data_IF_353091843597
#
_entry.id   IF_353091843597
#
_cell.length_a   1.000
_cell.length_b   1.000
_cell.length_c   1.000
_cell.angle_alpha   90.00
_cell.angle_beta   90.00
_cell.angle_gamma   90.00
#
_symmetry.space_group_name_H-M   'P 1'
#
loop_
_entity.id
_entity.type
_entity.pdbx_description
1 polymer ?
#
# COMPACT_ATOMS: atom_id res chain seq x y z
N UNK A 1 -2.81 -6.93 -16.19
CA UNK A 1 -3.48 -5.42 -16.00
C UNK A 1 -2.11 -4.36 -16.13
N UNK A 2 -1.08 -4.39 -15.22
CA UNK A 2 -0.12 -3.38 -15.23
C UNK A 2 0.50 -2.64 -16.47
N UNK A 3 0.90 -3.69 -17.35
CA UNK A 3 1.11 -3.52 -18.87
C UNK A 3 0.04 -2.79 -19.83
N UNK A 4 -1.09 -3.52 -19.95
CA UNK A 4 -2.14 -2.81 -20.50
C UNK A 4 -2.01 -1.10 -20.09
N UNK A 5 -2.27 -0.62 -19.18
CA UNK A 5 -2.60 0.63 -18.55
C UNK A 5 -1.51 1.39 -19.33
N UNK A 6 -0.29 0.86 -18.99
CA UNK A 6 1.05 1.57 -19.51
C UNK A 6 1.14 1.84 -21.31
N UNK A 7 0.64 0.56 -21.41
CA UNK A 7 1.05 1.21 -23.36
C UNK A 7 -0.28 1.87 -23.70
N UNK A 8 -1.38 1.98 -23.17
CA UNK A 8 -2.70 2.76 -23.86
C UNK A 8 -1.73 4.17 -23.59
N UNK A 9 -0.55 4.55 -22.82
CA UNK A 9 -0.36 6.05 -22.38
C UNK A 9 0.62 5.95 -23.23
N UNK A 10 1.54 5.21 -22.83
CA UNK A 10 2.92 5.30 -23.17
C UNK A 10 3.59 4.26 -24.65
N UNK A 11 4.76 4.30 -25.09
CA UNK A 11 5.08 3.82 -25.94
C UNK A 11 6.14 2.89 -25.13
N UNK A 12 5.59 1.75 -24.63
CA UNK A 12 6.07 0.43 -23.57
C UNK A 12 7.24 -0.45 -24.76
N UNK A 13 8.49 -0.56 -24.21
CA UNK A 13 9.01 -1.59 -24.28
C UNK A 13 9.20 -2.88 -23.55
N UNK A 14 8.62 -3.94 -23.54
CA UNK A 14 9.12 -4.83 -22.69
C UNK A 14 10.24 -5.28 -22.44
N UNK A 15 10.64 -6.39 -21.45
CA UNK A 15 11.70 -6.85 -21.34
C UNK A 15 13.35 -6.27 -22.15
N UNK A 16 13.65 -5.20 -21.36
CA UNK A 16 15.05 -4.78 -21.57
C UNK A 16 15.89 -5.63 -21.54
N UNK A 17 17.20 -6.00 -22.13
CA UNK A 17 18.20 -6.40 -21.63
C UNK A 17 19.21 -5.84 -21.13
N UNK A 18 19.82 -5.52 -20.03
CA UNK A 18 20.77 -5.25 -19.50
C UNK A 18 22.30 -5.30 -19.88
N UNK A 19 22.34 -6.31 -20.45
CA UNK A 19 23.50 -7.07 -21.23
C UNK A 19 24.15 -6.16 -22.55
N UNK A 20 23.20 -5.09 -23.24
CA UNK A 20 23.60 -4.70 -24.16
C UNK A 20 23.04 -2.79 -23.48
N UNK A 21 23.27 -1.94 -23.68
CA UNK A 21 23.50 -0.10 -23.45
C UNK A 21 22.25 -0.16 -23.70
N UNK A 22 21.10 0.58 -23.09
CA UNK A 22 19.51 0.89 -23.10
C UNK A 22 20.04 1.65 -23.88
N UNK A 23 18.74 1.68 -24.90
CA UNK A 23 18.35 2.22 -26.30
C UNK A 23 17.97 3.85 -25.78
N UNK A 24 18.67 4.82 -26.36
CA UNK A 24 18.59 6.16 -26.61
C UNK A 24 17.01 7.04 -26.68
N UNK A 25 16.28 6.00 -26.62
CA UNK A 25 14.66 6.57 -26.95
C UNK A 25 13.99 5.94 -26.10
N UNK A 26 14.44 5.50 -24.47
CA UNK A 26 14.33 5.15 -23.61
C UNK A 26 14.39 5.85 -22.92
N UNK A 27 13.43 6.76 -21.85
CA UNK A 27 12.82 8.19 -21.12
C UNK A 27 13.34 6.98 -19.33
N UNK A 28 12.28 6.67 -19.27
CA UNK A 28 12.44 5.83 -18.06
C UNK A 28 12.23 4.61 -18.13
N UNK A 29 13.07 3.48 -16.97
CA UNK A 29 13.40 1.98 -16.87
C UNK A 29 12.47 1.98 -15.37
N UNK A 30 11.45 1.08 -15.59
CA UNK A 30 10.56 0.04 -14.61
C UNK A 30 11.94 -0.81 -14.34
N UNK A 31 12.33 -1.29 -13.16
CA UNK A 31 12.98 -1.63 -13.22
C UNK A 31 12.42 -3.24 -11.65
N UNK A 32 12.12 -4.23 -12.58
CA UNK A 32 11.44 -5.59 -11.21
C UNK A 32 12.46 -6.11 -10.34
N UNK A 33 12.16 -6.05 -9.22
CA UNK A 33 13.28 -6.78 -8.39
C UNK A 33 13.90 -7.87 -8.59
N UNK A 34 15.35 -7.82 -8.05
CA UNK A 34 15.89 -9.30 -8.81
C UNK A 34 16.28 -10.02 -7.52
N UNK A 35 16.86 -11.26 -7.34
CA UNK A 35 17.41 -11.97 -6.24
C UNK A 35 19.07 -12.20 -6.19
N UNK A 36 19.72 -12.26 -8.08
CA UNK A 36 20.86 -12.71 -8.29
C UNK A 36 21.16 -11.37 -8.39
N UNK A 37 23.05 -11.42 -8.86
CA UNK A 37 23.46 -10.22 -9.08
C UNK A 37 23.60 -10.22 -10.58
N UNK A 38 23.34 -8.63 -10.74
CA UNK A 38 23.85 -8.43 -12.07
C UNK A 38 25.47 -8.51 -12.49
N UNK A 39 26.05 -8.88 -13.70
CA UNK A 39 27.04 -9.34 -14.44
C UNK A 39 27.75 -7.48 -14.66
N UNK A 40 29.03 -7.60 -14.70
CA UNK A 40 29.76 -6.24 -14.74
C UNK A 40 29.50 -5.63 -15.88
N UNK A 41 28.74 -6.33 -16.89
CA UNK A 41 28.60 -5.74 -18.22
C UNK A 41 26.82 -4.89 -17.85
N UNK A 42 26.00 -5.37 -17.13
CA UNK A 42 24.46 -5.18 -17.09
C UNK A 42 24.83 -3.98 -16.19
N UNK A 43 25.93 -4.07 -14.54
CA UNK A 43 25.89 -2.86 -13.83
C UNK A 43 26.28 -1.65 -14.63
N UNK A 44 27.65 -2.04 -15.58
CA UNK A 44 27.86 -1.19 -16.44
C UNK A 44 26.76 -0.53 -16.95
N UNK A 45 26.23 -0.90 -17.79
CA UNK A 45 25.17 -0.46 -18.83
C UNK A 45 23.88 0.44 -17.88
N UNK A 46 23.32 -0.23 -16.64
CA UNK A 46 22.65 0.08 -15.49
C UNK A 46 23.30 1.66 -15.62
N UNK A 47 24.25 1.72 -14.96
CA UNK A 47 25.10 2.99 -14.43
C UNK A 47 25.12 3.87 -15.79
N UNK A 48 25.28 3.85 -16.93
CA UNK A 48 25.68 4.16 -18.01
C UNK A 48 24.01 5.04 -18.50
N UNK A 49 23.31 4.11 -18.23
CA UNK A 49 22.18 4.49 -18.72
C UNK A 49 21.90 6.07 -17.73
N UNK A 50 22.22 5.96 -15.95
CA UNK A 50 21.61 6.89 -14.86
C UNK A 50 22.49 7.89 -15.87
N UNK A 51 23.89 7.54 -16.15
CA UNK A 51 24.73 9.26 -15.91
C UNK A 51 23.98 9.95 -17.49
N UNK A 52 23.81 9.09 -18.02
CA UNK A 52 22.94 9.79 -19.50
C UNK A 52 21.39 10.64 -19.68
N UNK A 53 21.49 10.45 -18.10
CA UNK A 53 19.57 11.07 -17.61
C UNK A 53 18.63 10.67 -17.69
N UNK A 54 18.60 8.78 -17.41
CA UNK A 54 17.85 7.85 -17.73
C UNK A 54 17.06 8.24 -16.33
N UNK A 55 15.68 8.24 -16.15
CA UNK A 55 15.16 7.75 -14.82
C UNK A 55 15.01 6.43 -14.53
N UNK A 56 14.89 6.18 -13.36
CA UNK A 56 14.48 4.56 -12.94
C UNK A 56 13.50 4.69 -11.73
N UNK A 57 12.26 3.60 -12.05
CA UNK A 57 11.51 3.07 -10.89
C UNK A 57 11.83 1.66 -10.42
N UNK A 58 12.84 1.59 -9.49
CA UNK A 58 13.27 0.59 -8.36
C UNK A 58 11.67 -0.30 -7.71
N UNK A 59 11.75 -1.53 -8.39
CA UNK A 59 10.77 -2.29 -7.10
C UNK A 59 12.03 -3.68 -6.31
N UNK A 60 12.23 -3.24 -4.85
CA UNK A 60 13.28 -4.24 -4.74
C UNK A 60 13.25 -4.39 -3.22
N UNK A 61 12.89 -5.43 -3.03
CA UNK A 61 12.56 -5.97 -1.72
C UNK A 61 13.96 -6.35 -1.35
N UNK A 62 14.13 -6.51 -0.10
CA UNK A 62 15.70 -6.83 0.93
C UNK A 62 15.84 -7.87 1.07
N UNK A 63 14.29 -8.72 1.47
CA UNK A 63 14.34 -10.04 2.11
C UNK A 63 13.21 -11.20 1.47
N UNK A 64 13.69 -11.72 0.38
CA UNK A 64 12.67 -12.99 -0.21
C UNK A 64 12.27 -14.09 0.91
N UNK A 65 10.56 -13.49 0.05
CA UNK A 65 9.81 -14.57 1.59
C UNK A 65 9.29 -15.76 0.69
N UNK A 66 8.87 -16.62 1.14
CA UNK A 66 8.18 -17.97 1.14
C UNK A 66 6.92 -18.09 2.07
N UNK A 67 5.94 -18.03 1.69
CA UNK A 67 4.71 -18.03 2.54
C UNK A 67 4.45 -19.11 2.72
N UNK A 68 4.49 -20.00 2.02
CA UNK A 68 4.34 -21.51 2.18
C UNK A 68 4.80 -22.68 3.04
N UNK A 69 6.48 -21.96 3.06
CA UNK A 69 7.01 -22.91 3.99
C UNK A 69 7.17 -21.55 5.26
N UNK A 70 6.86 -20.52 5.30
CA UNK A 70 7.16 -19.56 6.58
C UNK A 70 8.73 -19.27 6.71
N UNK A 71 9.32 -19.06 5.60
CA UNK A 71 10.93 -19.03 5.53
C UNK A 71 11.15 -17.70 4.88
N UNK A 72 11.59 -16.69 5.43
CA UNK A 72 12.89 -15.59 5.09
C UNK A 72 13.98 -15.59 4.74
N UNK A 73 14.58 -14.92 4.01
CA UNK A 73 16.00 -14.82 3.53
C UNK A 73 16.40 -13.88 2.86
N UNK A 74 17.64 -12.74 3.55
CA UNK A 74 17.88 -12.12 2.98
C UNK A 74 18.84 -12.08 1.61
N UNK A 75 18.09 -12.10 0.58
CA UNK A 75 18.86 -11.34 -1.00
C UNK A 75 20.09 -10.91 -0.79
N UNK A 76 20.84 -12.04 -1.73
CA UNK A 76 22.23 -11.24 -1.20
C UNK A 76 22.92 -11.26 -3.44
N UNK A 77 22.45 -9.87 -3.54
CA UNK A 77 23.02 -9.22 -4.61
C UNK A 77 24.04 -7.92 -4.69
N UNK A 78 24.23 -7.41 -5.82
CA UNK A 78 24.98 -5.90 -6.15
C UNK A 78 24.49 -4.93 -6.40
N UNK A 79 23.23 -5.30 -6.68
CA UNK A 79 22.11 -4.33 -6.54
C UNK A 79 21.57 -2.94 -5.52
N UNK A 80 22.31 -3.93 -4.52
CA UNK A 80 21.93 -3.07 -2.99
C UNK A 80 23.09 -2.04 -2.64
N UNK A 81 24.37 -2.53 -3.47
CA UNK A 81 25.77 -1.38 -3.65
C UNK A 81 25.56 -0.67 -4.34
N UNK A 82 24.94 -1.08 -5.36
CA UNK A 82 24.54 0.06 -6.56
C UNK A 82 23.38 1.12 -6.23
N UNK A 83 22.34 0.95 -5.39
CA UNK A 83 21.45 1.57 -4.93
C UNK A 83 22.20 2.46 -4.22
N UNK A 84 23.21 1.67 -3.46
CA UNK A 84 23.57 2.60 -1.98
C UNK A 84 24.60 3.53 -2.72
N UNK A 85 25.23 3.28 -3.24
CA UNK A 85 25.96 3.96 -4.09
C UNK A 85 25.47 5.64 -4.87
N UNK A 86 24.02 5.27 -5.06
CA UNK A 86 23.21 6.83 -5.08
C UNK A 86 22.72 7.13 -3.63
N UNK A 87 22.89 6.70 -2.50
CA UNK A 87 22.09 6.92 -1.17
C UNK A 87 20.60 6.09 -1.02
N UNK A 88 20.35 5.23 -1.79
CA UNK A 88 19.44 4.68 -1.06
C UNK A 88 19.70 3.13 -0.93
N UNK A 89 20.18 2.95 0.43
CA UNK A 89 20.23 1.79 1.46
C UNK A 89 18.52 1.27 1.74
N UNK A 90 18.95 -0.05 1.42
CA UNK A 90 17.36 -0.73 1.93
C UNK A 90 18.13 -1.83 3.02
N UNK A 91 17.47 -1.74 4.32
CA UNK A 91 17.78 -2.42 5.34
C UNK A 91 17.48 -4.14 4.92
N UNK A 92 18.21 -4.65 6.06
CA UNK A 92 17.78 -5.79 6.21
C UNK A 92 17.33 -6.16 7.06
N UNK A 93 15.67 -6.25 6.88
CA UNK A 93 14.60 -6.45 7.63
C UNK A 93 13.10 -6.29 7.16
N UNK A 94 12.49 -6.66 7.46
CA UNK A 94 11.02 -6.26 7.17
C UNK A 94 9.95 -6.18 8.26
N UNK A 95 9.90 -4.64 7.84
CA UNK A 95 8.84 -3.57 7.71
C UNK A 95 7.21 -3.98 8.32
N UNK A 96 6.48 -3.92 9.79
CA UNK A 96 5.18 -4.12 9.70
C UNK A 96 4.52 -2.86 10.66
N UNK A 97 3.29 -2.71 9.57
CA UNK A 97 2.28 -1.81 10.25
C UNK A 97 1.28 -2.26 10.67
N UNK A 98 0.86 -1.20 11.92
CA UNK A 98 -0.67 -1.68 12.18
C UNK A 98 -2.13 -1.39 11.45
N UNK A 99 -1.80 -0.69 9.82
CA UNK A 99 -2.50 -0.74 8.91
C UNK A 99 -1.93 -1.17 8.21
N UNK A 100 -2.49 -3.19 8.06
CA UNK A 100 -2.37 -4.00 7.52
C UNK A 100 -3.54 -4.60 6.75
N UNK A 101 -3.48 -5.50 5.32
CA UNK A 101 -4.17 -6.38 4.59
C UNK A 101 -4.60 -8.04 5.64
N UNK A 102 -5.43 -8.77 5.54
CA UNK A 102 -5.53 -9.73 6.15
C UNK A 102 -5.73 -10.93 5.48
N UNK A 103 -4.83 -11.84 6.32
CA UNK A 103 -4.71 -13.29 5.24
C UNK A 103 -5.72 -14.06 5.74
N UNK A 104 -6.36 -14.99 5.24
CA UNK A 104 -7.12 -15.64 5.47
C UNK A 104 -6.35 -17.50 5.91
N UNK A 105 -6.38 -17.62 7.18
CA UNK A 105 -5.79 -18.61 8.13
C UNK A 105 -6.66 -19.99 8.05
N UNK A 106 -6.15 -21.06 7.76
CA UNK A 106 -6.74 -22.23 7.84
C UNK A 106 -7.21 -22.86 9.06
N UNK A 107 -8.43 -22.61 10.20
CA UNK A 107 -8.32 -23.08 11.86
C UNK A 107 -9.32 -24.55 12.03
N UNK A 108 -8.71 -25.14 12.53
CA UNK A 108 -9.57 -26.45 13.01
C UNK A 108 -10.33 -25.92 14.35
N UNK A 109 -12.11 -25.78 13.74
CA UNK A 109 -13.20 -25.66 14.92
C UNK A 109 -13.44 -27.16 15.10
N UNK A 110 -13.34 -27.75 15.77
CA UNK A 110 -14.10 -29.23 16.05
C UNK A 110 -13.59 -30.33 15.07
N UNK A 111 -14.82 -30.75 14.38
CA UNK A 111 -14.68 -31.16 13.30
C UNK A 111 -14.66 -30.52 11.73
N UNK A 112 -14.37 -29.41 11.96
CA UNK A 112 -14.55 -28.59 10.90
C UNK A 112 -13.39 -27.79 10.60
N UNK A 113 -13.18 -27.26 9.54
CA UNK A 113 -12.09 -26.38 8.85
C UNK A 113 -12.67 -25.43 8.41
N UNK A 114 -12.09 -24.07 8.72
CA UNK A 114 -13.11 -22.76 8.56
C UNK A 114 -11.30 -21.56 8.25
N UNK A 115 -11.72 -21.12 7.00
CA UNK A 115 -10.56 -19.92 6.81
C UNK A 115 -11.16 -18.48 7.85
N UNK A 116 -10.31 -18.22 8.49
CA UNK A 116 -10.70 -16.90 9.11
C UNK A 116 -9.43 -15.69 9.22
N UNK A 117 -10.21 -14.65 8.63
CA UNK A 117 -9.26 -13.74 8.33
C UNK A 117 -8.51 -13.32 9.57
N UNK A 118 -7.12 -13.43 9.27
CA UNK A 118 -6.58 -12.67 10.59
C UNK A 118 -5.72 -11.62 9.67
N UNK A 119 -5.26 -10.48 10.61
CA UNK A 119 -4.70 -8.81 10.18
C UNK A 119 -3.06 -9.47 9.92
N UNK A 120 -2.19 -8.94 9.01
CA UNK A 120 -1.03 -9.58 8.51
C UNK A 120 -0.16 -8.47 8.74
N UNK A 121 0.32 -8.18 9.61
CA UNK A 121 1.28 -6.83 9.31
C UNK A 121 2.35 -6.62 8.21
N UNK A 122 2.96 -7.36 7.93
CA UNK A 122 3.72 -7.64 7.03
C UNK A 122 2.76 -7.30 5.36
N UNK A 123 1.67 -6.87 5.51
CA UNK A 123 1.37 -6.29 4.01
C UNK A 123 0.57 -4.85 4.65
N UNK A 124 1.81 -3.91 4.55
CA UNK A 124 1.25 -2.81 5.30
C UNK A 124 0.41 -1.98 3.86
N UNK A 125 -0.95 -1.29 4.71
CA UNK A 125 -1.64 0.09 3.67
C UNK A 125 -1.53 1.06 4.32
N UNK A 126 -0.36 1.76 3.23
CA UNK A 126 -0.46 3.31 3.57
C UNK A 126 -1.58 3.87 3.34
N UNK A 127 -1.81 5.07 4.18
CA UNK A 127 -3.08 5.86 4.47
C UNK A 127 -2.75 6.97 4.38
N UNK A 128 -1.33 7.62 4.54
CA UNK A 128 -0.81 8.97 4.89
C UNK A 128 0.32 9.42 4.07
N UNK A 129 -0.38 10.24 3.17
CA UNK A 129 0.97 10.80 2.30
C UNK A 129 0.95 12.45 2.41
N UNK A 130 2.50 12.80 2.02
CA UNK A 130 2.76 14.14 2.25
C UNK A 130 1.66 15.21 1.11
N UNK A 131 1.08 15.81 0.92
CA UNK A 131 0.46 16.69 0.40
C UNK A 131 1.72 17.65 -1.07
N UNK A 132 2.68 17.73 -0.38
CA UNK A 132 3.63 18.69 -1.47
C UNK A 132 4.28 17.23 -2.55
N UNK A 133 4.40 16.15 -2.13
CA UNK A 133 4.72 15.03 -3.62
C UNK A 133 3.49 15.23 -3.99
N UNK A 134 4.08 15.20 -5.44
CA UNK A 134 3.43 14.68 -6.49
C UNK A 134 2.80 13.66 -6.68
N UNK A 135 4.01 13.00 -6.62
CA UNK A 135 3.33 11.22 -7.25
C UNK A 135 2.80 10.87 -6.42
N UNK A 136 2.51 11.11 -5.26
CA UNK A 136 0.84 10.29 -4.39
C UNK A 136 -0.66 11.14 -4.12
N UNK A 137 0.22 12.36 -5.09
CA UNK A 137 -1.14 12.84 -5.31
C UNK A 137 -2.75 12.00 -5.60
N UNK A 138 -3.67 12.18 -4.95
CA UNK A 138 -4.92 11.50 -5.20
C UNK A 138 -4.78 9.94 -4.95
N UNK A 139 -3.62 9.69 -4.19
CA UNK A 139 -3.74 8.32 -3.45
C UNK A 139 -4.82 8.12 -2.08
N UNK A 140 -5.75 7.51 -1.91
CA UNK A 140 -6.29 6.96 -0.32
C UNK A 140 -5.49 5.91 -0.10
N UNK A 141 -5.12 4.94 -0.56
CA UNK A 141 -3.83 3.82 0.09
C UNK A 141 -2.82 2.97 -1.03
N UNK A 142 -1.53 2.64 -1.05
CA UNK A 142 -0.87 2.19 -0.80
C UNK A 142 -0.44 0.96 -0.12
N UNK A 143 -0.38 -0.27 -1.24
CA UNK A 143 -0.85 -2.00 -0.50
C UNK A 143 0.96 -2.32 -1.08
N UNK A 144 1.18 -2.72 0.21
CA UNK A 144 2.83 -3.14 -0.17
C UNK A 144 2.89 -4.48 0.73
N UNK A 145 4.10 -5.49 -0.02
CA UNK A 145 4.14 -6.96 0.45
C UNK A 145 5.76 -7.19 0.77
N UNK A 146 5.67 -7.35 1.96
CA UNK A 146 7.08 -7.75 2.77
C UNK A 146 8.27 -6.64 2.37
N UNK A 147 7.54 -5.52 2.40
CA UNK A 147 8.52 -4.46 2.20
C UNK A 147 10.00 -4.54 3.40
N UNK A 148 10.63 -3.76 3.16
CA UNK A 148 11.73 -3.29 3.61
C UNK A 148 12.04 -1.86 4.44
N UNK A 149 12.57 -1.41 5.21
CA UNK A 149 13.37 0.00 5.44
C UNK A 149 13.89 0.47 4.53
N UNK A 150 13.65 1.75 4.17
CA UNK A 150 15.12 2.96 3.03
C UNK A 150 15.47 3.38 4.12
N UNK A 151 16.89 3.82 4.48
CA UNK A 151 17.91 5.00 4.64
C UNK A 151 18.50 5.53 3.75
N UNK A 152 18.83 6.95 3.96
CA UNK A 152 20.24 7.38 3.07
C UNK A 152 21.13 7.46 4.27
N UNK A 153 22.72 7.41 3.52
CA UNK A 153 23.33 7.63 4.38
C UNK A 153 23.73 9.47 4.53
N UNK A 154 24.38 10.04 5.67
CA UNK A 154 24.26 11.41 6.29
C UNK A 154 24.92 11.92 4.82
N UNK A 155 25.71 12.15 3.96
CA UNK A 155 26.08 12.44 2.91
C UNK A 155 25.12 12.76 1.37
N UNK A 156 24.11 12.01 1.60
CA UNK A 156 22.88 12.01 0.48
C UNK A 156 21.98 12.74 1.07
N UNK A 157 21.52 13.23 2.57
CA UNK A 157 20.42 13.76 3.13
C UNK A 157 19.96 14.34 2.05
N UNK A 158 20.75 15.52 1.54
CA UNK A 158 20.44 16.85 1.06
C UNK A 158 19.32 16.34 -0.24
N UNK A 159 19.54 15.16 -0.81
CA UNK A 159 19.08 14.83 -2.39
C UNK A 159 18.10 13.77 -2.09
N UNK A 160 17.76 12.98 -0.88
CA UNK A 160 16.94 12.19 -0.93
C UNK A 160 15.57 12.84 -0.07
N UNK A 161 14.45 12.27 -1.10
CA UNK A 161 13.01 12.54 -0.19
C UNK A 161 12.41 11.36 -0.44
N UNK A 162 11.75 11.25 1.45
CA UNK A 162 10.87 9.83 1.13
C UNK A 162 9.29 10.03 0.87
N UNK A 163 9.04 9.32 0.28
CA UNK A 163 8.24 9.47 -0.18
C UNK A 163 6.16 8.71 0.15
N UNK A 164 7.17 7.69 0.63
CA UNK A 164 6.18 6.35 1.48
C UNK A 164 6.85 6.22 2.62
N UNK A 165 5.61 6.07 3.74
CA UNK A 165 6.12 5.41 5.03
C UNK A 165 5.07 4.67 5.62
N UNK A 166 5.32 4.38 6.44
CA UNK A 166 4.45 3.41 7.27
C UNK A 166 3.19 4.42 8.43
N UNK A 167 2.55 3.54 9.19
CA UNK A 167 2.24 4.76 9.98
C UNK A 167 3.01 4.67 11.53
N UNK A 168 2.88 5.97 12.40
CA UNK A 168 3.63 5.32 13.56
C UNK A 168 3.45 4.69 14.89
N UNK A 169 2.55 3.17 14.17
CA UNK A 169 2.56 2.06 14.68
C UNK A 169 2.90 0.81 13.99
N UNK A 170 4.11 0.96 13.34
CA UNK A 170 4.87 -0.22 13.16
C UNK A 170 6.37 -0.59 14.10
N UNK A 171 6.83 -1.69 13.46
CA UNK A 171 7.64 -2.23 13.49
C UNK A 171 9.02 -2.67 12.77
N UNK A 172 9.54 -2.86 13.02
CA UNK A 172 10.82 -4.19 11.74
C UNK A 172 11.49 -4.90 12.73
N UNK A 173 11.55 -6.33 12.09
CA UNK A 173 12.01 -7.47 11.77
C UNK A 173 13.02 -7.90 11.51
N UNK A 174 14.15 -8.24 12.23
CA UNK A 174 15.68 -8.30 11.57
C UNK A 174 16.12 -9.55 12.19
N UNK A 175 16.97 -9.89 11.05
CA UNK A 175 17.91 -11.24 12.17
C UNK A 175 17.04 -12.91 11.87
N UNK A 176 15.78 -12.57 12.65
CA UNK A 176 14.90 -13.79 12.98
C UNK A 176 13.81 -13.49 12.68
N UNK A 177 12.88 -13.79 11.36
CA UNK A 177 12.19 -13.60 10.56
C UNK A 177 10.73 -14.77 11.14
N UNK A 178 9.92 -14.28 11.80
CA UNK A 178 8.88 -14.82 12.15
C UNK A 178 7.86 -14.92 11.28
N UNK A 179 7.20 -15.64 10.39
CA UNK A 179 6.33 -15.12 9.29
C UNK A 179 4.35 -15.70 9.47
N UNK A 180 4.75 -16.48 10.89
CA UNK A 180 3.57 -16.88 11.69
C UNK A 180 2.17 -15.82 11.43
N UNK A 181 0.96 -15.84 11.13
CA UNK A 181 0.29 -15.48 10.88
C UNK A 181 -0.80 -14.68 12.51
N UNK A 182 -0.70 -16.00 13.21
CA UNK A 182 -1.19 -15.93 14.47
C UNK A 182 -0.56 -15.45 15.17
N UNK A 183 -1.60 -13.85 16.05
CA UNK A 183 -0.50 -13.35 17.08
C UNK A 183 -0.27 -13.91 18.62
N UNK A 184 -0.31 -14.94 18.68
CA UNK A 184 -0.20 -15.72 19.71
C UNK A 184 0.85 -16.38 19.40
N UNK A 185 2.23 -16.40 18.63
CA UNK A 185 2.63 -17.35 18.14
C UNK A 185 3.51 -16.24 17.29
N UNK A 186 3.08 -14.83 17.32
CA UNK A 186 4.04 -13.90 16.62
C UNK A 186 3.81 -13.00 17.55
N UNK A 187 4.65 -12.60 18.71
CA UNK A 187 4.00 -11.34 19.42
C UNK A 187 4.65 -10.32 19.25
N UNK A 188 5.72 -9.89 17.81
CA UNK A 188 5.60 -8.79 17.70
C UNK A 188 4.47 -7.82 16.92
N UNK A 189 3.89 -8.45 16.88
CA UNK A 189 2.25 -7.77 15.91
C UNK A 189 1.96 -7.22 17.18
N UNK A 190 1.92 -7.13 18.84
CA UNK A 190 1.08 -6.06 19.81
C UNK A 190 2.32 -5.34 20.20
N UNK A 191 3.43 -5.04 19.67
CA UNK A 191 4.69 -4.09 20.25
C UNK A 191 4.93 -3.13 18.83
N UNK A 192 3.72 -3.05 17.91
CA UNK A 192 3.77 -2.27 16.60
C UNK A 192 3.32 -0.44 17.10
N UNK A 193 4.88 -0.41 18.32
CA UNK A 193 4.65 1.06 18.68
C UNK A 193 5.63 2.23 18.22
N UNK A 194 6.97 1.57 16.84
CA UNK A 194 8.18 2.74 16.67
C UNK A 194 7.23 3.74 15.63
N UNK A 195 8.03 4.62 15.61
CA UNK A 195 7.46 5.59 14.51
C UNK A 195 7.44 4.95 13.18
N UNK A 196 6.95 5.96 12.32
CA UNK A 196 7.02 5.71 10.62
C UNK A 196 8.30 5.11 10.25
N UNK A 197 8.22 4.67 9.05
CA UNK A 197 9.15 3.64 8.73
C UNK A 197 9.17 4.09 7.43
N UNK A 198 10.09 4.62 6.26
CA UNK A 198 10.39 5.15 5.35
C UNK A 198 10.85 3.55 4.34
N UNK A 199 9.49 3.19 3.56
CA UNK A 199 9.36 2.17 2.53
C UNK A 199 9.34 2.79 0.85
N UNK A 200 9.81 3.67 0.66
CA UNK A 200 9.49 4.29 -0.77
C UNK A 200 10.62 6.12 -0.71
N UNK A 201 11.40 5.89 -1.73
CA UNK A 201 12.58 7.32 -1.14
C UNK A 201 12.54 7.56 -3.09
N UNK A 202 12.90 8.64 -2.97
CA UNK A 202 13.31 9.36 -4.62
C UNK A 202 14.79 10.07 -4.25
N UNK A 203 15.79 9.54 -5.03
CA UNK A 203 16.97 10.69 -4.94
C UNK A 203 17.71 10.98 -6.23
N UNK A 204 17.44 12.29 -6.41
CA UNK A 204 18.06 12.68 -7.29
C UNK A 204 19.37 12.96 -7.95
N UNK A 205 20.07 12.32 -8.99
CA UNK A 205 21.07 12.38 -8.99
C UNK A 205 22.25 13.18 -10.17
N UNK A 206 22.98 14.28 -9.79
CA UNK A 206 23.18 14.86 -11.19
C UNK A 206 24.83 14.04 -11.53
N UNK A 207 25.25 14.37 -12.36
CA UNK A 207 26.75 13.79 -13.03
C UNK A 207 27.78 15.20 -12.89
N UNK A 208 28.60 15.03 -11.98
CA UNK A 208 29.34 16.35 -11.79
C UNK A 208 30.01 16.58 -13.23
N UNK A 209 29.75 15.94 -14.34
CA UNK A 209 30.97 16.60 -15.57
C UNK A 209 30.06 17.32 -16.61
N UNK A 210 29.07 16.36 -16.42
CA UNK A 210 27.92 17.21 -17.53
C UNK A 210 26.83 17.79 -17.02
N UNK A 211 26.29 17.82 -15.99
CA UNK A 211 25.39 18.10 -15.00
C UNK A 211 23.91 17.65 -15.48
N UNK A 212 23.76 16.47 -15.81
CA UNK A 212 22.96 15.76 -16.66
C UNK A 212 22.68 14.96 -14.80
N UNK A 213 20.78 15.18 -15.11
CA UNK A 213 20.49 15.03 -13.99
C UNK A 213 19.45 13.67 -14.10
N UNK A 214 19.50 12.97 -13.15
CA UNK A 214 18.45 11.55 -12.96
C UNK A 214 17.50 11.38 -12.15
N UNK A 215 16.15 10.83 -11.79
CA UNK A 215 15.30 10.87 -10.90
C UNK A 215 15.50 9.02 -10.40
N UNK A 216 16.18 8.64 -9.36
CA UNK A 216 15.96 7.15 -9.35
C UNK A 216 15.22 6.93 -7.91
N UNK A 217 13.60 6.40 -8.21
CA UNK A 217 12.91 6.32 -7.07
C UNK A 217 13.17 5.07 -6.71
N UNK A 218 12.95 4.40 -5.70
CA UNK A 218 12.71 3.05 -5.01
C UNK A 218 11.68 2.80 -4.36
N UNK A 219 10.93 1.54 -4.60
CA UNK A 219 10.17 0.91 -3.59
C UNK A 219 10.26 -0.36 -3.15
N UNK A 220 10.47 -0.44 -1.65
CA UNK A 220 11.18 -2.01 -1.06
C UNK A 220 9.94 -2.98 -1.34
N UNK A 221 9.44 -3.26 -2.69
CA UNK A 221 8.48 -4.06 -2.55
C UNK A 221 8.54 -4.56 -4.34
N UNK A 222 9.57 -5.70 -4.12
CA UNK A 222 9.22 -6.55 -6.04
C UNK A 222 8.17 -6.66 -6.48
N UNK A 223 6.81 -6.58 -5.66
CA UNK A 223 5.43 -6.76 -6.03
C UNK A 223 4.96 -5.90 -6.49
N UNK A 224 5.70 -5.06 -6.34
CA UNK A 224 5.09 -3.61 -7.01
C UNK A 224 4.59 -3.49 -8.42
N UNK A 225 4.78 -4.05 -9.43
CA UNK A 225 4.38 -4.41 -10.43
C UNK A 225 3.47 -5.90 -11.26
N UNK A 226 3.70 -6.19 -10.16
CA UNK A 226 3.13 -8.07 -10.60
C UNK A 226 1.46 -8.01 -10.63
N UNK A 227 0.78 -8.23 -11.19
CA UNK A 227 -0.60 -7.91 -11.35
C UNK A 227 -1.60 -8.84 -10.45
N UNK A 228 -0.78 -9.78 -9.39
CA UNK A 228 -0.95 -10.68 -8.09
C UNK A 228 -0.10 -9.50 -7.29
N UNK A 229 -0.06 -8.73 -7.03
CA UNK A 229 0.71 -8.09 -6.01
C UNK A 229 0.38 -6.26 -6.57
N UNK A 230 1.43 -5.60 -6.18
CA UNK A 230 0.63 -4.12 -5.87
C UNK A 230 0.01 -4.12 -7.72
N UNK A 231 0.71 -4.22 -8.77
CA UNK A 231 0.34 -4.02 -10.32
C UNK A 231 -1.42 -4.10 -10.52
N UNK A 232 -1.95 -5.01 -9.25
CA UNK A 232 -3.34 -5.29 -9.29
C UNK A 232 -4.09 -4.38 -8.83
N UNK A 233 -3.67 -3.41 -7.93
CA UNK A 233 -4.06 -2.64 -6.92
C UNK A 233 -4.57 -1.33 -8.12
N UNK A 234 -5.84 -0.65 -8.10
CA UNK A 234 -5.89 0.60 -8.81
C UNK A 234 -4.89 2.02 -8.41
N UNK A 235 -4.79 2.30 -7.19
CA UNK A 235 -3.95 2.99 -6.30
C UNK A 235 -2.48 2.77 -6.54
N UNK A 236 -1.85 1.85 -6.48
CA UNK A 236 -0.65 1.82 -6.79
C UNK A 236 -0.51 1.63 -8.14
N UNK A 237 -1.61 1.00 -8.90
CA UNK A 237 -1.32 1.56 -10.36
C UNK A 237 -1.18 3.06 -10.94
N UNK A 238 -1.96 3.95 -10.33
CA UNK A 238 -2.22 5.38 -10.22
C UNK A 238 -0.80 5.99 -9.45
N UNK A 239 -0.08 5.62 -8.94
CA UNK A 239 1.50 5.61 -8.18
C UNK A 239 2.63 5.64 -9.05
N UNK A 240 2.10 4.46 -9.60
CA UNK A 240 3.81 3.78 -10.90
C UNK A 240 3.31 5.21 -12.17
N UNK A 241 1.59 5.17 -12.61
CA UNK A 241 1.67 6.31 -13.54
C UNK A 241 2.27 7.74 -13.52
N UNK A 242 2.15 8.48 -11.75
CA UNK A 242 2.43 9.45 -11.41
C UNK A 242 3.67 9.38 -11.67
N UNK A 243 4.49 8.98 -11.15
CA UNK A 243 5.74 8.33 -11.15
C UNK A 243 6.39 8.59 -12.53
N UNK A 244 5.97 7.98 -13.34
CA UNK A 244 6.61 8.30 -14.92
C UNK A 244 6.28 9.52 -15.24
N UNK A 245 4.98 10.18 -14.76
CA UNK A 245 4.61 11.67 -15.20
C UNK A 245 5.69 12.20 -14.80
N UNK A 246 5.54 12.20 -13.16
CA UNK A 246 6.61 13.00 -13.24
C UNK A 246 8.01 13.01 -13.53
N UNK A 247 9.14 11.63 -13.86
CA UNK A 247 10.03 11.36 -14.91
C UNK A 247 9.67 12.22 -16.11
N UNK A 248 9.21 12.10 -16.59
CA UNK A 248 8.63 12.75 -18.07
C UNK A 248 8.51 14.05 -17.93
N UNK A 249 8.47 14.51 -16.72
CA UNK A 249 8.11 16.22 -16.32
C UNK A 249 6.76 16.46 -16.78
N UNK A 250 5.80 15.84 -16.97
CA UNK A 250 4.28 15.98 -17.26
C UNK A 250 3.50 15.94 -15.91
N UNK A 251 3.70 16.96 -14.85
CA UNK A 251 3.36 16.98 -13.42
C UNK A 251 2.10 17.81 -13.56
N UNK A 252 1.23 18.37 -15.07
CA UNK A 252 0.38 19.01 -15.00
C UNK A 252 -0.37 17.54 -14.98
N UNK A 253 -0.26 16.71 -15.95
CA UNK A 253 -1.16 15.47 -16.13
C UNK A 253 -1.27 14.35 -14.23
N UNK A 254 -0.04 14.71 -13.86
CA UNK A 254 -0.67 14.37 -12.37
C UNK A 254 -2.04 14.95 -11.50
N UNK A 255 -1.81 16.33 -12.27
CA UNK A 255 -2.87 17.31 -11.38
C UNK A 255 -4.20 17.14 -12.15
N UNK A 256 -4.17 16.59 -12.93
CA UNK A 256 -5.23 16.52 -13.63
C UNK A 256 -6.18 15.23 -13.34
N UNK A 257 -5.04 13.95 -13.15
CA UNK A 257 -5.56 12.52 -12.49
C UNK A 257 -5.98 12.90 -11.18
N UNK A 258 -5.35 13.40 -10.26
CA UNK A 258 -5.96 13.94 -9.17
C UNK A 258 -6.73 14.16 -8.62
N UNK A 259 -7.93 14.93 -9.86
CA UNK A 259 -9.37 15.67 -10.00
C UNK A 259 -10.05 14.35 -10.27
N UNK A 260 -9.75 13.59 -10.84
CA UNK A 260 -10.37 12.63 -11.20
C UNK A 260 -11.74 12.56 -9.93
N UNK A 261 -12.97 12.48 -9.83
CA UNK A 261 -13.31 12.18 -8.40
C UNK A 261 -13.12 10.53 -8.45
N UNK A 262 -12.41 10.43 -7.16
CA UNK A 262 -12.39 9.06 -6.02
C UNK A 262 -13.77 8.49 -6.30
N UNK A 263 -14.11 7.71 -6.49
CA UNK A 263 -15.24 6.92 -5.83
C UNK A 263 -15.66 6.60 -4.51
N UNK A 264 -15.93 7.94 -3.87
CA UNK A 264 -16.45 7.13 -2.23
C UNK A 264 -16.88 6.90 -2.10
N UNK A 265 -16.80 5.34 -1.62
CA UNK A 265 -17.29 4.40 -0.95
C UNK A 265 -18.32 4.95 -0.17
N UNK A 266 -19.85 4.97 -0.25
CA UNK A 266 -20.85 5.70 1.20
C UNK A 266 -20.16 5.22 2.01
N UNK A 267 -19.37 5.85 3.43
CA UNK A 267 -18.80 6.35 4.60
C UNK A 267 -18.91 4.71 5.21
N UNK A 268 -17.92 3.90 4.43
CA UNK A 268 -18.02 2.53 5.05
C UNK A 268 -17.02 1.96 5.87
N UNK A 269 -16.05 2.00 5.38
CA UNK A 269 -14.59 1.25 6.16
C UNK A 269 -13.10 2.02 6.29
N UNK A 270 -13.21 2.94 5.44
CA UNK A 270 -12.14 3.95 5.73
C UNK A 270 -11.75 5.27 6.72
N UNK A 271 -13.23 5.22 7.41
CA UNK A 271 -13.23 6.72 8.19
C UNK A 271 -13.32 6.24 10.05
N UNK A 272 -12.39 5.27 10.39
CA UNK A 272 -12.09 4.65 11.76
C UNK A 272 -13.52 4.86 12.44
N UNK A 273 -14.62 4.45 12.06
CA UNK A 273 -15.99 4.16 12.59
C UNK A 273 -15.83 2.84 13.29
N UNK A 274 -15.55 2.57 14.69
CA UNK A 274 -15.37 1.80 15.63
C UNK A 274 -16.57 0.48 15.24
N UNK A 275 -16.02 -0.88 15.37
CA UNK A 275 -17.03 -1.76 15.18
C UNK A 275 -17.94 -1.47 15.91
N UNK A 276 -17.92 -1.49 17.11
CA UNK A 276 -18.93 -1.01 18.48
C UNK A 276 -19.79 0.12 17.78
N UNK A 277 -19.63 1.49 17.46
CA UNK A 277 -20.62 2.09 16.79
C UNK A 277 -21.39 1.50 15.26
N UNK A 278 -20.81 0.99 14.60
CA UNK A 278 -20.70 0.23 13.80
C UNK A 278 -22.27 -0.44 13.96
N UNK A 279 -22.16 -1.29 14.81
CA UNK A 279 -22.96 -2.40 15.58
C UNK A 279 -24.53 -1.90 16.24
N UNK A 280 -23.86 -0.70 16.63
CA UNK A 280 -24.96 -0.17 17.35
C UNK A 280 -25.98 0.40 16.50
N UNK A 281 -25.19 1.29 15.28
CA UNK A 281 -26.32 1.68 14.67
C UNK A 281 -27.30 0.48 13.54
N UNK A 282 -26.71 -0.22 13.60
CA UNK A 282 -27.41 -1.89 12.84
C UNK A 282 -28.72 -2.33 14.06
N UNK A 283 -28.43 -2.41 15.02
CA UNK A 283 -29.08 -3.02 16.32
C UNK A 283 -29.92 -1.69 16.20
N UNK A 284 -29.76 -0.87 16.04
CA UNK A 284 -30.93 0.65 16.14
C UNK A 284 -31.75 0.93 15.16
N UNK A 285 -31.16 0.71 13.95
CA UNK A 285 -32.05 0.71 12.64
C UNK A 285 -32.93 -0.74 12.56
N UNK A 286 -32.48 -1.65 13.05
CA UNK A 286 -33.48 -3.15 13.42
C UNK A 286 -34.45 -2.56 14.38
N UNK A 287 -34.22 -2.52 15.67
CA UNK A 287 -34.79 -2.51 16.39
C UNK A 287 -36.18 -1.21 16.41
N UNK A 288 -35.43 -0.10 16.19
CA UNK A 288 -36.26 1.22 16.38
C UNK A 288 -37.77 1.21 15.61
N UNK A 289 -37.94 0.79 14.27
CA UNK A 289 -38.60 0.76 13.84
C UNK A 289 -39.78 -0.17 13.87
N UNK A 290 -39.35 -1.61 14.92
CA UNK A 290 -40.07 -2.63 15.41
C UNK A 290 -41.13 -1.74 16.40
N UNK A 291 -40.22 -1.07 17.48
CA UNK A 291 -40.67 -0.63 18.38
C UNK A 291 -41.48 0.72 18.13
N UNK A 292 -41.13 1.03 17.39
CA UNK A 292 -41.99 2.28 16.81
C UNK A 292 -43.81 2.07 16.67
N UNK A 293 -43.88 0.88 15.57
CA UNK A 293 -44.71 -0.07 15.75
C UNK A 293 -45.72 -0.27 16.39
N UNK A 294 -45.06 -0.83 17.61
CA UNK A 294 -45.56 -1.36 18.70
C UNK A 294 -46.68 0.09 20.06
N UNK A 295 -45.82 1.46 19.66
CA UNK A 295 -46.22 2.03 20.17
C UNK A 295 -47.19 2.59 19.41
N UNK A 296 -46.94 2.28 18.33
CA UNK A 296 -48.23 3.50 17.39
C UNK A 296 -49.65 2.25 17.59
N UNK A 297 -49.29 1.00 17.49
CA UNK A 297 -50.33 0.19 17.82
C UNK A 297 -51.12 -0.29 19.17
N UNK A 298 -50.44 0.60 20.06
CA UNK A 298 -50.60 0.69 21.27
C UNK A 298 -51.42 2.36 22.08
N UNK A 299 -51.16 2.70 21.16
CA UNK A 299 -51.43 4.45 20.90
C UNK A 299 -52.87 3.99 20.29
N UNK A 300 -52.99 3.53 19.36
CA UNK A 300 -54.59 3.63 18.53
C UNK A 300 -55.40 2.74 19.37
N UNK A 301 -54.89 1.68 20.05
CA UNK A 301 -55.73 0.75 20.96
C UNK A 301 -56.31 1.50 21.93
N UNK A 302 -55.47 2.44 22.76
CA UNK A 302 -55.98 3.17 23.74
C UNK A 302 -56.77 4.06 23.25
N UNK A 303 -56.82 4.82 22.00
CA UNK A 303 -57.57 5.53 21.69
C UNK A 303 -59.05 4.68 21.05
N UNK A 304 -58.83 3.67 20.63
CA UNK A 304 -60.29 2.89 20.38
C UNK A 304 -60.86 3.08 21.67
N UNK A 305 -60.23 2.11 22.78
CA UNK A 305 -60.70 2.00 24.06
C UNK A 305 -61.36 3.10 24.76
N UNK A 306 -60.48 4.26 24.75
CA UNK A 306 -61.31 5.20 25.23
C UNK A 306 -62.80 5.97 24.55
N UNK A 307 -62.75 5.86 23.56
CA UNK A 307 -63.95 5.74 22.43
C UNK A 307 -65.18 4.97 22.65
N UNK A 308 -64.59 3.74 22.69
CA UNK A 308 -65.66 2.89 23.17
C UNK A 308 -66.13 2.84 24.57
N UNK A 309 -65.38 3.41 25.68
CA UNK A 309 -65.64 3.91 27.29
C UNK A 309 -66.84 5.30 26.51
N UNK A 310 -66.57 6.10 25.74
CA UNK A 310 -67.14 7.26 26.04
C UNK A 310 -68.64 6.85 25.28
N UNK A 311 -68.66 6.20 24.30
CA UNK A 311 -69.87 5.83 23.21
C UNK A 311 -70.75 4.76 24.48
N UNK A 312 -70.44 3.95 25.27
CA UNK A 312 -70.78 3.00 26.77
C UNK A 312 -71.72 3.92 27.47
N UNK A 313 -70.72 5.20 27.79
CA UNK A 313 -71.41 5.87 28.77
C UNK A 313 -72.48 6.83 28.21
N UNK A 314 -72.59 6.97 26.76
CA UNK A 314 -73.29 8.11 26.76
C UNK A 314 -74.82 7.11 25.99
N UNK A 315 -74.92 6.04 25.57
CA UNK A 315 -75.92 5.16 24.86
C UNK A 315 -76.47 4.14 26.08
N UNK A 316 -75.85 4.23 27.25
CA UNK A 316 -76.35 3.08 28.24
C UNK A 316 -76.93 3.48 29.34
N UNK A 317 -76.78 5.10 29.66
CA UNK A 317 -77.44 5.41 30.89
C UNK A 317 -79.55 5.87 30.64
#
# INVERSE_FOLDING_TARGET
>A
NLLRFLSERYSTRPNINLSSPVPENIDVLLFNGIADSLTSDQENNLRLFISNGGDILFAQNRINVDIQTQQATPIQSNIFDILNSYGLNIKENLVLDQNCNQVNVQQQMGIFRMAVPMDYPFLPILKSFSKDEVTVSGLESMELIFTSEIESDSVYLNNFTPILKTSNRSSSMSEFYNLNPDPKQNPIFAQLSEPSKVVGARVMVSDSNTGIESNLTLVADSQLFSDQGGGGSPNNITFIMNTIDYMMGDSELIALRSREVTDRPLLGDADGIDNQTRLSWKIINMIFPSILIILLGMFIRRKENNKAKILKDTFYE
#
